data_IF_563836829927
#
_entry.id   IF_563836829927
#
_cell.length_a   1.000
_cell.length_b   1.000
_cell.length_c   1.000
_cell.angle_alpha   90.00
_cell.angle_beta   90.00
_cell.angle_gamma   90.00
#
_symmetry.space_group_name_H-M   'P 1'
#
loop_
_entity.id
_entity.type
_entity.pdbx_description
1 polymer ?
#
# COMPACT_ATOMS: atom_id res chain seq x y z
N UNK A 1 -9.58 19.95 -2.64
CA UNK A 1 -10.77 19.53 -1.89
C UNK A 1 -11.19 18.08 -2.65
N UNK A 2 -11.54 18.49 -4.14
CA UNK A 2 -12.35 16.93 -5.06
C UNK A 2 -11.66 16.10 -5.01
N UNK A 3 -10.59 15.98 -5.14
CA UNK A 3 -9.69 14.44 -4.89
C UNK A 3 -10.10 13.95 -3.54
N UNK A 4 -10.24 14.70 -2.68
CA UNK A 4 -10.44 13.99 -1.49
C UNK A 4 -12.11 13.15 -1.37
N UNK A 5 -13.09 13.75 -1.38
CA UNK A 5 -14.17 13.49 -1.90
C UNK A 5 -14.56 12.01 -2.78
N UNK A 6 -13.80 12.37 -3.77
CA UNK A 6 -13.86 11.28 -4.80
C UNK A 6 -12.62 10.21 -4.66
N UNK A 7 -12.18 10.02 -3.51
CA UNK A 7 -11.34 8.59 -2.78
C UNK A 7 -12.30 8.49 -2.08
N UNK A 8 -12.78 8.88 -1.17
CA UNK A 8 -13.43 8.35 -0.18
C UNK A 8 -14.73 7.25 -0.72
N UNK A 9 -15.50 8.28 -1.76
CA UNK A 9 -16.67 7.47 -2.88
C UNK A 9 -16.15 6.18 -3.10
N UNK A 10 -15.44 6.05 -3.88
CA UNK A 10 -15.03 4.80 -4.87
C UNK A 10 -13.69 3.71 -4.15
N UNK A 11 -12.95 4.35 -3.15
CA UNK A 11 -12.68 3.45 -2.68
C UNK A 11 -12.77 3.10 -1.11
N UNK A 12 -14.07 1.95 -0.91
CA UNK A 12 -14.86 2.32 0.50
C UNK A 12 -13.84 0.77 0.66
N UNK A 13 -12.81 0.63 1.88
CA UNK A 13 -12.33 -0.25 2.47
C UNK A 13 -13.16 -0.97 2.88
N UNK A 14 -13.05 -3.07 2.33
CA UNK A 14 -13.43 -3.62 3.18
C UNK A 14 -12.68 -3.99 4.30
N UNK A 15 -13.05 -3.27 5.82
CA UNK A 15 -11.74 -3.66 6.81
C UNK A 15 -12.14 -4.53 7.36
N UNK A 16 -10.92 -5.69 7.88
CA UNK A 16 -11.04 -7.06 8.22
C UNK A 16 -11.96 -6.65 9.43
N UNK A 17 -12.46 -7.28 10.07
CA UNK A 17 -13.43 -7.66 11.29
C UNK A 17 -12.72 -7.89 12.76
N UNK A 18 -11.61 -8.55 12.38
CA UNK A 18 -10.74 -8.91 13.76
C UNK A 18 -9.68 -7.49 13.74
N UNK A 19 -10.10 -6.44 14.46
CA UNK A 19 -9.07 -5.39 14.53
C UNK A 19 -9.88 -5.03 16.44
N UNK A 20 -8.09 -5.05 17.18
CA UNK A 20 -8.36 -4.26 18.17
C UNK A 20 -7.87 -2.71 18.01
N UNK A 21 -8.29 -1.91 17.64
CA UNK A 21 -8.20 -0.16 17.50
C UNK A 21 -7.93 -0.11 18.90
N UNK A 22 -8.48 -0.08 19.97
CA UNK A 22 -8.35 0.23 21.09
C UNK A 22 -6.75 0.62 21.59
N UNK A 23 -6.31 -0.46 21.76
CA UNK A 23 -4.74 -1.45 22.18
C UNK A 23 -3.54 -0.58 21.05
N UNK A 24 -4.37 -0.94 19.58
CA UNK A 24 -3.64 -0.58 18.57
C UNK A 24 -4.10 0.04 17.58
N UNK A 25 -2.94 1.24 16.55
CA UNK A 25 -3.23 2.09 16.07
C UNK A 25 -3.44 1.52 14.56
N UNK A 26 -3.62 0.31 14.03
CA UNK A 26 -4.13 -0.40 12.75
C UNK A 26 -4.53 -1.82 13.31
N UNK A 27 -4.66 -2.33 14.78
CA UNK A 27 -5.36 -3.65 14.94
C UNK A 27 -3.82 -4.23 15.56
N UNK A 28 -4.41 -4.86 16.38
CA UNK A 28 -3.79 -6.15 17.22
C UNK A 28 -3.98 -7.39 16.39
N UNK A 29 -2.96 -8.09 15.64
CA UNK A 29 -4.07 -9.70 15.40
C UNK A 29 -3.01 -10.72 16.03
N UNK A 30 -3.84 -11.77 16.73
CA UNK A 30 -2.49 -12.77 17.42
C UNK A 30 -1.85 -13.03 16.58
N UNK A 31 -0.85 -13.73 17.52
CA UNK A 31 0.79 -14.24 17.05
C UNK A 31 -0.12 -15.22 16.09
N UNK A 32 -0.34 -16.05 16.04
CA UNK A 32 -1.68 -16.77 15.04
C UNK A 32 -1.71 -16.59 13.35
N UNK A 33 -2.55 -15.43 13.65
CA UNK A 33 -3.36 -14.28 12.47
C UNK A 33 -1.94 -14.24 11.93
N UNK A 34 -1.16 -13.24 12.32
CA UNK A 34 -0.03 -12.55 11.74
C UNK A 34 1.31 -13.70 11.51
N UNK A 35 1.19 -15.06 12.00
CA UNK A 35 1.66 -16.05 11.39
C UNK A 35 1.06 -16.59 10.03
N UNK A 36 -0.35 -16.96 9.81
CA UNK A 36 -0.94 -16.98 8.76
C UNK A 36 -0.63 -16.04 7.49
N UNK A 37 -0.41 -14.80 7.74
CA UNK A 37 0.00 -13.39 7.35
C UNK A 37 1.28 -13.33 6.23
N UNK A 38 1.80 -14.10 7.07
CA UNK A 38 3.59 -13.92 7.40
C UNK A 38 3.87 -15.10 6.21
N UNK A 39 3.17 -16.70 6.24
CA UNK A 39 3.51 -17.31 5.96
C UNK A 39 2.66 -17.52 4.68
N UNK A 40 1.26 -16.99 4.13
CA UNK A 40 0.63 -17.46 3.37
C UNK A 40 1.13 -17.28 1.70
N UNK A 41 1.31 -17.84 1.15
CA UNK A 41 2.06 -18.48 0.18
C UNK A 41 1.56 -17.55 -0.83
N UNK A 42 2.14 -16.44 -1.42
CA UNK A 42 1.57 -15.82 -2.88
C UNK A 42 2.19 -16.49 -3.95
N UNK A 43 1.10 -16.90 -4.99
CA UNK A 43 1.10 -17.81 -6.16
C UNK A 43 1.82 -16.64 -7.34
N UNK A 44 3.32 -16.98 -7.92
CA UNK A 44 4.25 -15.94 -8.52
C UNK A 44 3.70 -16.49 -9.39
N UNK A 45 3.03 -15.14 -10.46
CA UNK A 45 2.17 -15.83 -11.49
C UNK A 45 3.50 -15.16 -12.40
N UNK A 46 3.84 -16.33 -12.91
CA UNK A 46 5.68 -16.31 -13.53
C UNK A 46 5.31 -15.43 -14.43
N UNK A 47 5.91 -14.13 -14.66
CA UNK A 47 6.25 -12.90 -15.81
C UNK A 47 7.36 -12.93 -15.93
N UNK A 48 7.55 -13.36 -16.80
CA UNK A 48 8.79 -13.41 -17.68
C UNK A 48 8.98 -12.17 -18.07
N UNK A 49 9.49 -11.49 -17.28
CA UNK A 49 10.29 -10.00 -17.47
C UNK A 49 11.43 -10.04 -17.17
N UNK A 50 12.45 -10.22 -18.19
CA UNK A 50 13.62 -9.77 -18.49
C UNK A 50 14.05 -8.21 -18.35
N UNK A 51 13.34 -7.90 -17.11
CA UNK A 51 14.22 -6.43 -16.68
C UNK A 51 15.21 -6.32 -15.26
N UNK A 52 15.65 -5.21 -15.36
CA UNK A 52 16.62 -4.77 -13.88
C UNK A 52 15.58 -3.97 -13.48
N UNK A 53 14.47 -3.80 -13.31
CA UNK A 53 13.43 -3.02 -13.21
C UNK A 53 13.11 -4.22 -11.82
N UNK A 54 13.34 -5.00 -11.50
CA UNK A 54 12.88 -5.97 -10.49
C UNK A 54 14.00 -5.92 -9.49
N UNK A 55 14.56 -5.48 -9.47
CA UNK A 55 16.05 -5.46 -8.53
C UNK A 55 15.53 -4.22 -7.61
N UNK A 56 15.13 -4.91 -6.34
CA UNK A 56 15.49 -5.05 -5.24
C UNK A 56 16.83 -4.12 -4.38
N UNK A 57 17.50 -3.41 -3.50
CA UNK A 57 18.25 -3.51 -2.75
C UNK A 57 17.55 -3.55 -1.28
N UNK A 58 17.46 -4.54 -0.62
CA UNK A 58 16.71 -5.23 0.47
C UNK A 58 17.27 -3.91 1.77
N UNK A 59 18.69 -3.70 1.97
CA UNK A 59 18.93 -2.77 3.48
C UNK A 59 18.01 -1.36 3.10
N UNK A 60 18.08 -0.78 1.76
CA UNK A 60 17.04 0.51 1.67
C UNK A 60 15.68 0.21 1.50
N UNK A 61 15.34 -0.68 1.14
CA UNK A 61 14.03 -1.38 1.81
C UNK A 61 13.51 -1.49 3.49
N UNK A 62 14.15 -2.14 3.82
CA UNK A 62 14.40 -2.34 5.60
C UNK A 62 14.39 -0.62 6.14
N UNK A 63 15.26 0.08 5.33
CA UNK A 63 15.35 1.36 6.33
C UNK A 63 14.27 2.34 5.79
N UNK A 64 14.03 2.41 4.65
CA UNK A 64 12.45 2.78 3.55
C UNK A 64 11.30 1.89 4.98
N UNK A 65 11.11 1.20 5.42
CA UNK A 65 10.24 0.22 5.88
C UNK A 65 9.56 1.25 7.55
N UNK A 66 11.22 1.16 7.47
CA UNK A 66 10.95 1.84 9.62
C UNK A 66 10.46 3.37 9.94
N UNK A 67 11.06 3.85 8.57
CA UNK A 67 10.86 5.19 8.69
C UNK A 67 9.25 5.19 7.50
N UNK A 68 8.75 4.81 6.71
CA UNK A 68 7.31 4.34 6.83
C UNK A 68 6.64 3.89 8.35
N UNK A 69 6.75 3.10 8.93
CA UNK A 69 6.43 2.68 9.79
C UNK A 69 5.56 3.78 11.05
N UNK A 70 7.12 4.25 10.97
CA UNK A 70 7.30 5.76 11.91
C UNK A 70 6.32 6.90 12.29
N UNK A 71 6.57 7.44 10.16
CA UNK A 71 5.34 8.22 9.67
C UNK A 71 3.97 7.65 9.59
N UNK A 72 3.79 6.32 9.57
CA UNK A 72 2.46 5.81 10.13
C UNK A 72 2.14 5.81 11.42
N UNK A 73 2.44 5.79 12.48
CA UNK A 73 2.44 5.47 13.57
C UNK A 73 2.13 7.30 13.51
N UNK A 74 2.83 8.15 13.57
CA UNK A 74 2.99 9.51 13.97
C UNK A 74 1.68 9.90 13.59
N UNK A 75 1.13 9.99 12.05
CA UNK A 75 0.39 10.13 11.39
C UNK A 75 -0.98 9.74 12.11
N UNK A 76 -0.66 8.34 12.59
CA UNK A 76 -2.32 7.82 13.39
C UNK A 76 -2.60 8.78 14.34
N UNK A 77 -1.57 8.65 15.73
CA UNK A 77 -1.66 9.01 16.81
C UNK A 77 -1.66 10.31 16.51
N UNK A 78 -1.37 11.23 15.61
CA UNK A 78 -1.42 13.10 15.60
C UNK A 78 -3.16 13.44 14.78
N UNK A 79 -3.96 12.32 14.14
CA UNK A 79 -4.89 12.76 13.60
C UNK A 79 -4.72 12.99 11.84
N UNK A 80 -3.41 12.90 11.56
CA UNK A 80 -3.68 13.38 10.27
C UNK A 80 -4.05 12.67 9.22
N UNK A 81 -4.96 13.33 8.06
CA UNK A 81 -5.34 12.60 7.05
C UNK A 81 -4.35 11.75 6.04
N UNK A 82 -4.54 10.36 6.12
CA UNK A 82 -3.70 9.66 5.16
C UNK A 82 -4.47 9.72 4.01
N UNK A 83 -5.15 10.34 3.13
CA UNK A 83 -5.27 10.56 1.88
C UNK A 83 -4.61 12.07 1.70
N UNK A 84 -3.79 12.65 2.29
CA UNK A 84 -2.92 13.89 1.68
C UNK A 84 -1.17 13.24 1.42
N UNK A 85 -0.87 11.82 1.21
CA UNK A 85 -0.09 11.14 1.38
C UNK A 85 0.24 10.31 -0.10
N UNK A 86 1.01 10.25 -0.32
CA UNK A 86 1.22 9.09 -1.42
C UNK A 86 2.01 8.21 -1.03
N UNK A 87 2.34 8.25 0.03
CA UNK A 87 2.88 6.98 0.66
C UNK A 87 2.21 5.98 0.67
N UNK A 88 0.31 6.07 0.95
CA UNK A 88 -0.44 4.72 1.12
C UNK A 88 -0.80 4.87 -0.44
N UNK A 89 -1.43 3.49 -0.41
CA UNK A 89 -2.32 3.03 -1.36
C UNK A 89 -4.14 4.06 -0.58
N UNK A 90 -4.60 4.31 -1.72
CA UNK A 90 -5.57 5.13 -1.41
C UNK A 90 -6.87 4.18 -0.60
N UNK A 91 -7.02 2.89 -1.04
CA UNK A 91 -7.43 1.81 -0.28
C UNK A 91 -7.48 1.70 1.37
N UNK A 92 -5.63 2.00 1.18
CA UNK A 92 -5.24 1.65 2.50
C UNK A 92 -5.56 2.99 3.72
N UNK A 93 -5.03 4.11 2.59
CA UNK A 93 -5.39 5.51 3.37
C UNK A 93 -6.88 5.59 3.56
N UNK A 94 -7.78 5.57 3.52
CA UNK A 94 -9.02 5.55 3.54
C UNK A 94 -9.62 4.27 5.05
N UNK A 95 -8.99 3.05 4.72
CA UNK A 95 -8.76 2.31 6.00
C UNK A 95 -8.32 2.89 7.31
N UNK A 96 -7.03 3.26 7.49
CA UNK A 96 -6.53 3.90 8.42
C UNK A 96 -7.36 5.38 9.00
N UNK A 97 -7.81 5.68 7.99
CA UNK A 97 -8.84 6.85 8.70
C UNK A 97 -9.70 6.73 9.28
N UNK A 98 -10.82 5.74 8.73
CA UNK A 98 -11.90 5.04 9.53
C UNK A 98 -11.20 4.36 10.38
N UNK A 99 -9.98 3.50 10.89
CA UNK A 99 -9.74 2.96 12.18
C UNK A 99 -9.55 3.85 13.10
N UNK A 100 -9.03 5.04 12.71
CA UNK A 100 -8.20 6.41 13.21
C UNK A 100 -9.87 7.10 14.00
N UNK A 101 -10.58 7.16 13.23
CA UNK A 101 -11.90 8.02 13.91
C UNK A 101 -12.39 7.32 14.60
N UNK A 102 -12.33 5.84 14.85
CA UNK A 102 -13.08 4.89 15.63
C UNK A 102 -12.18 4.56 16.75
N UNK A 103 -10.86 5.01 17.28
CA UNK A 103 -9.87 4.90 18.06
C UNK A 103 -10.05 5.88 19.01
N UNK A 104 -9.63 5.15 20.74
CA UNK A 104 -9.15 5.85 21.31
C UNK A 104 -7.82 6.01 21.50
N UNK A 105 -7.05 7.37 21.32
CA UNK A 105 -5.40 7.69 21.40
C UNK A 105 -4.96 7.21 23.12
N UNK A 106 -5.82 6.98 24.03
CA UNK A 106 -5.19 7.99 25.49
C UNK A 106 -4.69 6.09 25.85
N UNK A 107 -5.13 4.90 24.77
CA UNK A 107 -4.60 3.38 25.34
C UNK A 107 -3.32 2.88 24.15
N UNK A 108 -3.11 4.21 23.39
CA UNK A 108 -2.07 3.44 22.25
C UNK A 108 -0.75 4.04 22.75
N UNK A 109 0.50 3.27 23.11
CA UNK A 109 1.69 3.52 23.29
C UNK A 109 2.23 5.05 23.21
N UNK A 110 3.01 5.95 23.04
CA UNK A 110 3.36 6.94 22.49
C UNK A 110 5.30 6.57 21.89
N UNK A 111 5.53 5.45 22.26
CA UNK A 111 6.86 5.11 21.33
C UNK A 111 7.16 3.74 21.06
N UNK A 112 7.38 3.78 20.10
CA UNK A 112 6.93 2.83 19.52
C UNK A 112 9.28 1.92 18.52
N UNK A 113 9.43 1.13 19.00
CA UNK A 113 10.99 0.62 18.78
C UNK A 113 10.51 -0.37 18.24
N UNK A 114 11.56 -0.49 16.97
CA UNK A 114 11.37 -1.36 16.27
C UNK A 114 12.68 -2.42 16.40
N UNK A 115 12.65 -3.18 16.37
CA UNK A 115 13.88 -4.38 16.60
C UNK A 115 15.10 -4.53 15.30
N UNK A 116 13.88 -4.84 14.76
CA UNK A 116 14.27 -5.85 12.63
C UNK A 116 12.94 -5.65 11.92
N UNK A 117 13.44 -5.60 10.69
CA UNK A 117 12.45 -5.66 9.57
C UNK A 117 13.70 -6.66 8.85
N UNK A 118 12.33 -7.54 8.40
CA UNK A 118 12.96 -8.65 7.16
C UNK A 118 12.15 -8.72 6.10
N UNK A 119 12.62 -8.75 5.12
CA UNK A 119 11.70 -8.96 4.07
C UNK A 119 11.49 -10.62 4.07
N UNK A 120 9.80 -10.58 3.85
CA UNK A 120 9.41 -12.24 3.58
C UNK A 120 9.02 -12.86 2.67
N UNK A 121 8.71 -11.85 1.28
CA UNK A 121 8.23 -12.02 0.05
C UNK A 121 8.44 -10.96 -0.74
N UNK A 122 8.27 -11.47 -1.61
CA UNK A 122 8.71 -10.58 -3.14
C UNK A 122 7.50 -11.25 -4.21
N UNK A 123 7.00 -10.41 -5.11
CA UNK A 123 6.11 -11.20 -5.76
C UNK A 123 5.95 -10.22 -7.00
N UNK A 124 5.45 -10.75 -8.18
CA UNK A 124 4.87 -9.79 -8.92
C UNK A 124 3.27 -10.35 -9.35
N UNK A 125 2.38 -8.84 -9.60
CA UNK A 125 1.26 -9.58 -9.62
C UNK A 125 0.85 -8.21 -10.68
N UNK A 126 0.46 -8.85 -11.90
CA UNK A 126 -1.14 -8.37 -12.67
C UNK A 126 -2.19 -7.62 -12.02
N UNK A 127 -2.21 -6.47 -12.09
CA UNK A 127 -2.89 -5.75 -11.92
C UNK A 127 -3.35 -4.38 -12.08
N UNK A 128 -4.31 -3.21 -11.69
CA UNK A 128 -4.31 -1.87 -12.11
C UNK A 128 -3.49 -1.19 -11.26
N UNK A 129 -2.46 -0.01 -12.04
CA UNK A 129 -2.22 1.04 -10.94
C UNK A 129 -2.78 1.96 -10.20
N UNK A 130 -2.84 1.93 -8.78
CA UNK A 130 -3.80 2.54 -7.78
C UNK A 130 -3.04 3.87 -7.56
N UNK A 131 -2.07 4.44 -7.97
CA UNK A 131 -0.99 5.91 -7.43
C UNK A 131 -1.82 6.53 -7.51
N UNK A 132 -1.88 7.85 -6.14
CA UNK A 132 -2.64 8.89 -6.24
C UNK A 132 -2.19 10.04 -7.28
N UNK A 133 -0.61 9.60 -7.66
CA UNK A 133 -0.66 10.48 -9.15
C UNK A 133 -1.11 10.03 -10.28
N UNK A 134 -2.36 9.00 -10.45
CA UNK A 134 -3.16 8.52 -11.64
C UNK A 134 -4.54 9.10 -11.45
N UNK A 135 -4.72 9.76 -12.21
CA UNK A 135 -6.55 10.36 -12.66
C UNK A 135 -7.12 9.13 -12.06
N UNK A 136 -7.81 9.00 -11.28
CA UNK A 136 -8.82 7.95 -10.16
C UNK A 136 -7.90 7.21 -9.93
N UNK A 137 -6.71 7.03 -9.70
CA UNK A 137 -6.48 5.80 -9.04
C UNK A 137 -5.79 4.57 -10.32
N UNK A 138 -5.83 4.75 -11.90
CA UNK A 138 -5.94 3.68 -12.57
C UNK A 138 -5.42 4.66 -14.29
N UNK A 139 -5.38 5.88 -14.46
CA UNK A 139 -4.54 6.60 -15.63
C UNK A 139 -3.47 7.55 -14.77
N UNK A 140 -2.30 7.40 -15.55
CA UNK A 140 -1.21 8.34 -15.13
C UNK A 140 -2.00 9.53 -16.09
N UNK A 141 -1.28 10.96 -15.34
CA UNK A 141 -1.88 12.22 -15.96
C UNK A 141 -1.07 12.49 -17.51
N UNK A 142 0.25 11.70 -17.68
CA UNK A 142 0.33 12.12 -18.95
C UNK A 142 -0.36 10.87 -19.97
N UNK A 143 -1.02 9.88 -18.90
CA UNK A 143 -1.42 8.64 -20.22
C UNK A 143 -2.71 9.28 -21.06
N UNK A 144 -3.18 9.90 -19.85
CA UNK A 144 -4.81 10.42 -19.85
C UNK A 144 -4.93 11.71 -20.86
N UNK A 145 -4.04 12.28 -20.67
CA UNK A 145 -3.74 13.62 -21.60
C UNK A 145 -3.48 13.12 -23.02
N UNK A 146 -2.61 12.18 -23.23
CA UNK A 146 -2.15 11.13 -24.61
C UNK A 146 -3.10 10.36 -25.24
N UNK A 147 -4.00 10.44 -24.50
CA UNK A 147 -5.53 9.09 -24.83
C UNK A 147 -5.97 10.26 -25.56
N UNK A 148 -6.81 11.20 -24.25
CA UNK A 148 -7.99 11.92 -25.21
C UNK A 148 -7.08 12.90 -26.15
N UNK A 149 -5.85 12.72 -26.20
CA UNK A 149 -5.14 13.55 -27.94
C UNK A 149 -5.80 12.24 -28.79
N UNK A 150 -4.55 10.96 -28.59
CA UNK A 150 -5.45 9.90 -29.02
C UNK A 150 -6.35 9.56 -30.07
N UNK A 151 -7.38 9.61 -28.81
CA UNK A 151 -8.88 9.56 -28.82
C UNK A 151 -9.88 10.43 -29.75
N UNK A 152 -9.32 11.55 -29.95
CA UNK A 152 -9.49 13.07 -30.67
C UNK A 152 -9.43 12.44 -32.43
N UNK A 153 -8.09 11.78 -32.56
CA UNK A 153 -7.29 11.06 -34.15
C UNK A 153 -7.35 9.87 -33.32
N UNK A 154 -8.52 9.15 -34.10
CA UNK A 154 -8.76 7.82 -34.60
C UNK A 154 -8.81 7.06 -34.08
N UNK A 155 -9.44 5.68 -33.77
CA UNK A 155 -9.50 4.43 -33.18
C UNK A 155 -8.51 3.40 -33.00
N UNK A 156 -7.57 3.84 -33.65
CA UNK A 156 -6.39 2.61 -33.84
C UNK A 156 -5.42 2.46 -32.80
N UNK A 157 -5.62 3.55 -32.13
CA UNK A 157 -4.26 2.90 -30.55
C UNK A 157 -5.36 2.00 -29.26
N UNK A 158 -5.69 0.86 -29.45
CA UNK A 158 -6.25 -0.26 -28.20
C UNK A 158 -5.84 -0.64 -28.03
N UNK A 159 -4.61 -0.42 -27.87
CA UNK A 159 -3.02 -1.08 -26.70
C UNK A 159 -2.59 -0.02 -25.75
N UNK A 160 -3.40 0.30 -25.02
CA UNK A 160 -3.08 1.44 -24.11
C UNK A 160 -4.03 1.28 -22.88
N UNK A 161 -5.20 0.87 -22.89
CA UNK A 161 -6.18 0.67 -22.05
C UNK A 161 -5.89 -1.35 -21.40
N UNK A 162 -5.80 -1.69 -22.51
CA UNK A 162 -5.73 -3.36 -22.01
C UNK A 162 -4.73 -3.98 -21.40
N UNK A 163 -3.43 -3.15 -21.45
CA UNK A 163 -2.44 -3.42 -20.30
C UNK A 163 -2.81 -3.14 -19.06
N UNK A 164 -2.92 -4.89 -18.17
CA UNK A 164 -3.33 -4.68 -17.06
C UNK A 164 -1.84 -4.50 -16.82
N UNK A 165 -1.12 -3.37 -16.15
CA UNK A 165 -0.18 -3.08 -15.08
C UNK A 165 0.26 -3.86 -14.23
N UNK A 166 1.62 -4.44 -14.18
CA UNK A 166 2.52 -5.35 -13.25
C UNK A 166 3.42 -4.53 -12.58
N UNK A 167 2.57 -5.11 -11.21
CA UNK A 167 3.38 -4.43 -9.93
C UNK A 167 3.95 -5.26 -9.49
N UNK A 168 5.23 -4.90 -8.64
CA UNK A 168 5.75 -5.63 -8.11
C UNK A 168 5.21 -5.55 -6.36
N UNK A 169 5.16 -6.58 -5.92
CA UNK A 169 4.85 -6.21 -4.17
C UNK A 169 5.78 -6.87 -3.87
N UNK A 170 5.81 -6.42 -2.29
CA UNK A 170 6.79 -7.01 -0.75
C UNK A 170 6.15 -7.14 0.22
N UNK A 171 6.50 -8.02 1.31
CA UNK A 171 5.79 -8.45 2.29
C UNK A 171 6.78 -8.08 3.28
N UNK A 172 7.07 -7.29 4.11
CA UNK A 172 7.89 -7.26 5.60
C UNK A 172 7.44 -7.24 6.98
N UNK A 173 8.06 -8.23 7.55
CA UNK A 173 7.86 -8.56 8.72
C UNK A 173 9.02 -7.50 9.41
N UNK A 174 7.92 -7.06 10.71
CA UNK A 174 8.48 -6.11 11.44
C UNK A 174 8.18 -6.51 13.26
N UNK A 175 9.26 -6.65 13.29
CA UNK A 175 9.75 -6.88 14.88
C UNK A 175 9.82 -5.73 15.98
N UNK A 176 8.59 -5.66 16.64
CA UNK A 176 8.52 -4.83 18.01
C UNK A 176 8.94 -5.20 19.19
N UNK A 177 8.67 -4.49 20.15
CA UNK A 177 9.00 -4.63 21.35
C UNK A 177 8.05 -5.91 21.57
N UNK A 178 6.59 -5.78 21.63
CA UNK A 178 5.88 -6.72 22.19
C UNK A 178 4.73 -7.36 21.46
N UNK A 179 5.33 -6.85 19.97
CA UNK A 179 4.48 -7.60 18.47
C UNK A 179 5.14 -7.93 17.09
N UNK A 180 4.66 -8.25 16.56
CA UNK A 180 4.95 -8.53 15.25
C UNK A 180 3.99 -7.99 13.86
N UNK A 181 4.20 -7.15 13.26
CA UNK A 181 3.63 -6.46 12.05
C UNK A 181 4.39 -7.25 10.53
N UNK A 182 3.21 -7.03 9.58
CA UNK A 182 3.40 -7.48 8.86
C UNK A 182 3.14 -6.18 7.38
N UNK A 183 3.94 -5.20 7.13
CA UNK A 183 3.49 -4.04 6.40
C UNK A 183 3.88 -4.68 4.49
N UNK A 184 2.93 -4.97 3.84
CA UNK A 184 2.91 -4.81 2.29
C UNK A 184 3.17 -3.77 1.69
N UNK A 185 4.03 -3.20 1.23
CA UNK A 185 4.04 -2.28 0.03
C UNK A 185 4.00 -3.06 -1.48
N UNK A 186 3.40 -1.98 -2.57
CA UNK A 186 3.45 -1.98 -3.75
C UNK A 186 4.16 -1.16 -4.79
N UNK A 187 4.69 -1.47 -5.95
CA UNK A 187 5.27 -0.03 -6.76
C UNK A 187 4.84 -0.81 -8.50
N UNK A 188 4.63 0.03 -8.79
CA UNK A 188 4.26 0.04 -10.39
C UNK A 188 5.68 -0.65 -11.40
N UNK A 189 5.80 -1.43 -12.03
CA UNK A 189 6.89 -1.76 -12.19
C UNK A 189 7.02 -1.02 -14.52
N UNK A 190 5.88 -0.49 -14.69
CA UNK A 190 5.44 0.13 -15.86
C UNK A 190 6.16 1.57 -15.66
N UNK A 191 6.34 2.20 -14.61
CA UNK A 191 6.83 3.15 -14.22
C UNK A 191 8.09 3.38 -14.37
N UNK A 192 9.12 4.22 -14.68
CA UNK A 192 10.09 4.31 -14.21
C UNK A 192 10.41 5.40 -12.76
N UNK A 193 11.25 4.78 -12.19
CA UNK A 193 11.44 4.97 -10.84
C UNK A 193 9.87 5.79 -9.92
N UNK A 194 9.24 4.56 -9.97
CA UNK A 194 7.83 4.69 -9.37
C UNK A 194 8.46 4.65 -7.53
N UNK A 195 7.57 5.27 -7.10
CA UNK A 195 7.79 5.16 -5.44
C UNK A 195 7.12 3.54 -4.69
N UNK A 196 7.78 2.96 -3.58
CA UNK A 196 7.32 2.34 -2.65
C UNK A 196 5.53 2.77 -2.29
N UNK A 197 4.63 2.15 -2.54
CA UNK A 197 3.13 2.74 -1.96
C UNK A 197 3.10 1.49 -0.53
N UNK A 198 3.02 2.30 0.88
CA UNK A 198 2.40 1.15 1.45
C UNK A 198 0.73 0.67 0.76
N UNK A 199 0.53 -0.69 1.07
CA UNK A 199 -0.63 -1.20 0.53
C UNK A 199 -1.42 -1.39 1.32
N UNK A 200 -1.15 -2.42 2.23
CA UNK A 200 -1.57 -3.20 3.90
C UNK A 200 -0.67 -2.80 5.01
N UNK A 201 -1.38 -3.18 5.67
CA UNK A 201 -0.96 -3.24 7.30
C UNK A 201 -1.53 -4.53 7.79
N UNK A 202 -0.71 -5.62 8.62
CA UNK A 202 -1.72 -6.38 8.94
C UNK A 202 -2.77 -7.47 8.17
N UNK A 203 -2.78 -6.94 6.96
CA UNK A 203 -3.85 -7.43 6.12
C UNK A 203 -5.23 -6.78 6.84
N UNK A 204 -5.23 -5.53 6.71
CA UNK A 204 -6.36 -4.74 7.43
C UNK A 204 -7.28 -4.53 6.22
N UNK A 205 -7.09 -4.51 5.09
CA UNK A 205 -7.61 -4.32 4.06
C UNK A 205 -7.99 -5.80 3.82
N UNK A 206 -9.18 -6.13 3.35
CA UNK A 206 -9.66 -7.71 2.97
C UNK A 206 -10.43 -7.52 1.36
#
# INVERSE_FOLDING_TARGET
>A
MIKKYFFKTFFNPKLCNKINIQKYPWGWKSKEEINKIANFKVTDNKTHMENERKFIHEYKLNEYTEDIYNKTYYAYTNNYDFLNSNLYCPKLANGLNILRKNSNIGDIEIEIKIKKVELIGNWIKYGRVKNQRKFLGLYDENEFIHEITTGMIGPEFQSIWDQQSIKQKVKLLIELQDRVDVFEFERNLMVHNDDWQLCNINRIIV
#
